data_IF_138022227151
#
_entry.id   IF_138022227151
#
_cell.length_a   1.000
_cell.length_b   1.000
_cell.length_c   1.000
_cell.angle_alpha   90.00
_cell.angle_beta   90.00
_cell.angle_gamma   90.00
#
_symmetry.space_group_name_H-M   'P 1'
#
loop_
_entity.id
_entity.type
_entity.pdbx_description
1 polymer ?
#
# COMPACT_ATOMS: atom_id res chain seq x y z
N UNK A 1 -4.55 -10.81 -20.57
CA UNK A 1 -3.70 -10.68 -19.48
C UNK A 1 -2.67 -11.68 -19.95
N UNK A 2 -1.35 -11.54 -20.07
CA UNK A 2 -0.35 -11.88 -20.73
C UNK A 2 -0.32 -13.07 -19.86
N UNK A 3 0.29 -14.34 -20.23
CA UNK A 3 0.50 -16.02 -19.12
C UNK A 3 1.47 -15.88 -18.28
N UNK A 4 2.28 -14.81 -18.37
CA UNK A 4 2.87 -14.21 -16.70
C UNK A 4 2.56 -13.31 -16.19
N UNK A 5 1.07 -12.71 -16.13
CA UNK A 5 0.68 -11.75 -15.34
C UNK A 5 -0.58 -12.87 -14.66
N UNK A 6 -0.94 -14.23 -15.18
CA UNK A 6 -1.78 -14.87 -14.95
C UNK A 6 -1.44 -15.89 -13.38
N UNK A 7 -0.02 -16.18 -13.92
CA UNK A 7 1.32 -17.12 -12.81
C UNK A 7 1.20 -16.20 -11.82
N UNK A 8 1.40 -14.88 -12.01
CA UNK A 8 1.98 -13.97 -10.50
C UNK A 8 0.58 -13.92 -9.38
N UNK A 9 -0.51 -13.55 -10.66
CA UNK A 9 -1.48 -13.81 -10.16
C UNK A 9 -2.46 -14.81 -8.94
N UNK A 10 -1.83 -16.03 -9.71
CA UNK A 10 -2.29 -17.36 -8.95
C UNK A 10 -1.80 -17.64 -7.71
N UNK A 11 -0.04 -16.98 -7.90
CA UNK A 11 0.83 -17.17 -6.78
C UNK A 11 0.39 -16.52 -5.69
N UNK A 12 0.04 -15.01 -5.64
CA UNK A 12 -0.79 -14.22 -5.04
C UNK A 12 -1.82 -14.94 -4.50
N UNK A 13 -2.61 -15.07 -4.81
CA UNK A 13 -4.01 -15.89 -4.41
C UNK A 13 -3.78 -17.34 -3.62
N UNK A 14 -2.68 -18.18 -4.05
CA UNK A 14 -2.48 -18.89 -3.45
C UNK A 14 -1.27 -18.75 -2.51
N UNK A 15 -0.99 -17.30 -2.11
CA UNK A 15 0.09 -17.02 -0.56
C UNK A 15 -1.06 -17.12 0.65
N UNK A 16 -0.37 -17.97 1.80
CA UNK A 16 -0.65 -17.30 2.63
C UNK A 16 -0.74 -15.93 3.19
N UNK A 17 0.49 -15.21 2.91
CA UNK A 17 0.74 -14.19 3.42
C UNK A 17 1.12 -13.27 1.98
N UNK A 18 0.53 -11.82 2.07
CA UNK A 18 0.80 -10.80 0.88
C UNK A 18 1.39 -9.95 1.51
N UNK A 19 2.07 -9.28 1.22
CA UNK A 19 2.75 -7.89 1.55
C UNK A 19 2.14 -6.93 0.22
N UNK A 20 1.67 -5.81 0.15
CA UNK A 20 1.41 -4.72 -0.46
C UNK A 20 2.01 -4.02 0.23
N UNK A 21 2.97 -3.15 -0.39
CA UNK A 21 4.07 -1.57 -0.24
C UNK A 21 3.72 -0.62 -0.66
N UNK A 22 4.01 0.34 -0.16
CA UNK A 22 3.50 1.65 -0.35
C UNK A 22 2.18 1.79 -1.29
N UNK A 23 1.05 1.30 -0.69
CA UNK A 23 0.16 1.75 -1.09
C UNK A 23 -1.06 2.88 -0.54
N UNK A 24 -1.83 3.58 -1.66
CA UNK A 24 -1.95 4.84 -1.60
C UNK A 24 -1.45 5.87 -1.87
N UNK A 25 -0.43 6.07 -1.94
CA UNK A 25 1.05 7.34 -2.79
C UNK A 25 0.00 8.27 -3.53
N UNK A 26 -0.62 7.09 -4.62
CA UNK A 26 -1.79 8.70 -5.47
C UNK A 26 -3.07 8.22 -5.58
N UNK A 27 -3.45 8.77 -6.08
CA UNK A 27 -4.74 8.83 -6.32
C UNK A 27 -5.40 6.94 -7.57
N UNK A 28 -5.98 6.44 -7.38
CA UNK A 28 -6.34 5.06 -8.22
C UNK A 28 -7.28 5.98 -9.21
N UNK A 29 -7.12 5.20 -10.36
CA UNK A 29 -8.44 5.34 -11.46
C UNK A 29 -9.16 4.42 -11.05
N UNK A 30 -10.77 4.65 -11.46
CA UNK A 30 -11.76 3.72 -11.34
C UNK A 30 -11.59 2.43 -11.88
N UNK A 31 -10.59 2.19 -12.27
CA UNK A 31 -10.21 0.51 -13.14
C UNK A 31 -9.12 -0.26 -12.35
N UNK A 32 -8.36 0.94 -11.60
CA UNK A 32 -7.45 0.20 -10.69
C UNK A 32 -8.16 0.11 -9.47
N UNK A 33 -9.08 1.09 -9.09
CA UNK A 33 -9.65 0.78 -7.92
C UNK A 33 -10.17 -0.44 -8.05
N UNK A 34 -11.10 -0.58 -9.13
CA UNK A 34 -11.96 -2.06 -9.43
C UNK A 34 -11.22 -2.92 -9.14
N UNK A 35 -9.79 -2.84 -9.49
CA UNK A 35 -9.06 -4.83 -9.61
C UNK A 35 -8.22 -4.70 -8.58
N UNK A 36 -8.26 -3.69 -7.43
CA UNK A 36 -7.48 -3.49 -6.05
C UNK A 36 -8.91 -4.33 -5.25
N UNK A 37 -9.89 -3.69 -5.27
CA UNK A 37 -11.16 -4.69 -4.80
C UNK A 37 -11.61 -5.58 -5.16
N UNK A 38 -11.16 -6.21 -6.09
CA UNK A 38 -11.22 -7.72 -6.60
C UNK A 38 -10.09 -8.73 -5.78
N UNK A 39 -8.56 -7.95 -6.22
CA UNK A 39 -7.78 -8.43 -5.13
C UNK A 39 -8.04 -8.55 -3.46
N UNK A 40 -8.02 -7.64 -3.22
CA UNK A 40 -8.33 -7.52 -1.23
C UNK A 40 -9.69 -8.84 -1.60
N UNK A 41 -10.74 -8.46 -2.56
CA UNK A 41 -11.95 -9.88 -2.41
C UNK A 41 -11.17 -10.86 -2.26
N UNK A 42 -9.96 -11.17 -3.22
CA UNK A 42 -9.79 -12.93 -3.87
C UNK A 42 -9.06 -13.39 -2.25
N UNK A 43 -8.03 -12.20 -1.65
CA UNK A 43 -7.52 -12.62 -0.35
C UNK A 43 -8.16 -12.50 0.79
N UNK A 44 -9.19 -11.80 1.01
CA UNK A 44 -10.26 -11.71 1.60
C UNK A 44 -10.95 -12.99 2.58
N UNK A 45 -10.48 -13.63 3.65
CA UNK A 45 -10.34 -15.24 4.54
C UNK A 45 -9.76 -15.89 3.75
N UNK A 46 -8.42 -16.09 2.76
CA UNK A 46 -7.66 -17.09 2.38
C UNK A 46 -6.16 -16.57 2.57
N UNK A 47 -5.85 -15.56 2.71
CA UNK A 47 -4.40 -14.96 2.49
C UNK A 47 -4.37 -14.03 4.63
N UNK A 48 -3.37 -14.12 4.94
CA UNK A 48 -3.02 -12.69 5.84
C UNK A 48 -2.51 -11.45 4.95
N UNK A 49 -2.61 -10.00 5.12
CA UNK A 49 -2.55 -9.46 4.38
C UNK A 49 -1.53 -8.22 5.09
N UNK A 50 -0.45 -7.47 4.96
CA UNK A 50 0.48 -6.60 5.50
C UNK A 50 0.24 -5.68 4.49
N UNK A 51 -0.22 -4.59 5.06
CA UNK A 51 -0.15 -3.24 4.06
C UNK A 51 0.86 -2.45 4.71
N UNK A 52 1.18 -1.34 3.93
CA UNK A 52 2.41 -0.26 4.43
C UNK A 52 1.66 0.73 3.28
N UNK A 53 1.31 2.16 3.89
CA UNK A 53 0.93 3.22 3.31
C UNK A 53 1.42 4.68 4.32
N UNK A 54 1.24 5.68 3.06
CA UNK A 54 1.76 6.66 4.11
C UNK A 54 0.50 7.96 4.46
N UNK A 55 -0.89 6.28 4.16
CA UNK A 55 -2.10 7.72 4.05
C UNK A 55 -2.94 6.67 5.38
N UNK A 56 -3.23 7.66 6.41
CA UNK A 56 -4.54 6.61 6.84
C UNK A 56 -5.82 6.23 6.49
N UNK A 57 -6.34 5.16 6.71
CA UNK A 57 -7.28 4.53 6.78
C UNK A 57 -8.95 5.32 6.15
N UNK A 58 -8.59 6.71 6.72
CA UNK A 58 -9.66 7.74 6.43
C UNK A 58 -9.02 8.68 5.28
N UNK A 59 -8.25 8.69 4.78
CA UNK A 59 -8.04 9.30 3.54
C UNK A 59 -8.16 8.31 2.45
N UNK A 60 -8.52 7.25 2.32
CA UNK A 60 -8.78 6.46 1.25
C UNK A 60 -9.91 6.46 0.33
N UNK A 61 -10.56 7.04 1.10
CA UNK A 61 -12.32 7.66 0.34
C UNK A 61 -12.08 8.85 -1.50
N UNK A 62 -10.88 9.58 -1.04
CA UNK A 62 -9.81 10.07 -2.06
C UNK A 62 -8.75 9.59 -2.69
N UNK A 63 -8.27 8.59 -2.57
CA UNK A 63 -7.31 7.89 -2.94
C UNK A 63 -7.75 6.76 -3.85
N UNK A 64 -8.64 6.11 -3.80
CA UNK A 64 -9.70 5.29 -4.41
C UNK A 64 -11.03 6.26 -4.97
N UNK A 65 -11.26 7.31 -5.28
CA UNK A 65 -12.10 7.87 -6.39
C UNK A 65 -13.72 7.88 -5.92
N UNK A 66 -14.00 6.51 -5.26
CA UNK A 66 -15.53 5.97 -5.43
C UNK A 66 -15.80 5.77 -4.01
N UNK A 67 -16.57 6.36 -3.55
CA UNK A 67 -17.26 6.19 -1.82
C UNK A 67 -17.76 4.65 -1.19
N UNK A 68 -18.32 3.82 -3.07
CA UNK A 68 -18.71 2.61 -2.57
C UNK A 68 -18.01 1.42 -2.76
N UNK A 69 -16.68 1.60 -3.66
CA UNK A 69 -15.87 0.69 -3.43
C UNK A 69 -14.71 1.01 -1.92
N UNK A 70 -14.47 2.52 -1.99
CA UNK A 70 -13.60 2.56 -1.00
C UNK A 70 -14.48 1.89 0.52
N UNK A 71 -15.43 2.10 0.87
CA UNK A 71 -16.49 1.34 1.84
C UNK A 71 -15.97 -0.14 1.69
N UNK A 72 -16.41 -1.02 0.75
CA UNK A 72 -16.15 -2.50 0.37
C UNK A 72 -14.82 -3.07 0.96
N UNK A 73 -13.79 -1.70 0.25
CA UNK A 73 -12.22 -2.39 0.57
C UNK A 73 -11.67 -2.31 2.04
N UNK A 74 -12.24 -1.12 2.75
CA UNK A 74 -11.61 -0.73 3.80
C UNK A 74 -12.45 -1.67 4.93
N UNK A 75 -13.85 -2.12 4.96
CA UNK A 75 -15.18 -3.13 5.44
C UNK A 75 -14.00 -4.57 5.41
N UNK A 76 -13.47 -4.61 4.42
CA UNK A 76 -12.67 -6.12 4.47
C UNK A 76 -11.59 -5.91 4.81
N UNK A 77 -10.48 -4.97 4.76
CA UNK A 77 -9.26 -4.92 5.61
C UNK A 77 -9.53 -4.75 6.80
N UNK A 78 -10.25 -3.29 7.31
CA UNK A 78 -10.15 -3.48 9.09
C UNK A 78 -10.76 -4.15 9.56
N UNK A 79 -11.91 -5.14 9.20
CA UNK A 79 -12.16 -6.06 9.81
C UNK A 79 -11.69 -6.84 10.86
N UNK A 80 -10.47 -7.47 10.18
CA UNK A 80 -9.93 -8.50 10.92
C UNK A 80 -8.23 -7.66 10.93
N UNK A 81 -8.09 -6.18 11.20
CA UNK A 81 -6.82 -5.79 11.27
C UNK A 81 -6.24 -5.31 12.52
N UNK A 82 -4.75 -5.23 12.69
CA UNK A 82 -4.17 -4.07 13.79
C UNK A 82 -3.76 -3.40 12.89
N UNK A 83 -4.03 -2.11 13.22
CA UNK A 83 -3.60 -0.89 12.94
C UNK A 83 -2.61 -0.49 13.71
N UNK A 84 -1.13 -0.34 13.25
CA UNK A 84 -0.24 0.43 13.77
C UNK A 84 0.17 1.81 12.97
N UNK A 85 0.10 2.28 14.08
CA UNK A 85 0.87 3.63 13.39
C UNK A 85 2.09 4.01 13.60
N UNK A 86 2.68 4.79 12.42
CA UNK A 86 4.12 4.61 12.94
C UNK A 86 4.35 6.23 12.67
N UNK A 87 5.46 6.61 13.32
CA UNK A 87 5.54 8.33 13.93
C UNK A 87 7.21 8.44 13.61
N UNK A 88 7.20 9.36 13.59
CA UNK A 88 9.34 10.46 13.97
C UNK A 88 9.99 11.12 12.53
N UNK A 89 10.98 11.33 12.61
CA UNK A 89 11.24 11.29 11.41
C UNK A 89 12.26 10.72 10.49
N UNK A 90 12.11 10.70 8.96
CA UNK A 90 12.48 9.95 8.06
C UNK A 90 13.97 9.13 8.53
N UNK A 91 13.64 7.90 8.82
CA UNK A 91 15.50 7.44 8.84
C UNK A 91 16.42 7.55 8.09
N UNK A 92 15.66 7.36 6.41
CA UNK A 92 16.81 8.12 5.22
C UNK A 92 17.09 9.20 5.17
N UNK A 93 16.62 10.17 5.97
CA UNK A 93 17.01 11.80 6.15
C UNK A 93 18.20 11.58 7.33
N UNK A 94 18.00 11.27 8.99
CA UNK A 94 18.87 11.10 9.67
C UNK A 94 19.67 10.58 9.67
N UNK A 95 19.69 9.32 8.68
CA UNK A 95 21.41 8.74 8.53
C UNK A 95 21.81 8.86 6.52
N UNK A 96 21.40 10.39 6.38
CA UNK A 96 21.82 10.64 5.21
C UNK A 96 23.13 11.00 5.29
N UNK A 97 23.86 10.60 4.29
CA UNK A 97 25.61 10.94 4.01
C UNK A 97 25.38 11.92 2.56
N UNK A 98 25.96 13.02 2.70
CA UNK A 98 26.28 13.84 1.90
C UNK A 98 27.63 13.11 0.48
N UNK A 99 27.09 13.20 -0.57
CA UNK A 99 28.25 13.03 -1.58
C UNK A 99 28.84 13.69 -1.81
N UNK A 100 28.98 15.16 -1.52
CA UNK A 100 29.97 15.69 -1.13
C UNK A 100 30.27 16.34 -0.59
N UNK A 101 31.71 16.90 0.23
CA UNK A 101 32.13 17.00 1.17
C UNK A 101 31.93 18.32 1.12
N UNK A 102 31.36 18.54 2.45
CA UNK A 102 31.51 20.42 2.94
C UNK A 102 32.48 20.96 2.85
N UNK A 103 32.75 21.57 2.14
CA UNK A 103 33.90 22.67 2.07
C UNK A 103 33.62 23.59 2.88
N UNK A 104 34.40 23.71 3.94
CA UNK A 104 34.13 24.94 4.72
C UNK A 104 34.71 26.23 4.14
N UNK A 105 33.83 26.93 3.43
CA UNK A 105 33.75 28.53 3.33
C UNK A 105 34.40 29.27 4.50
N UNK A 106 35.88 29.19 4.85
CA UNK A 106 36.31 30.02 5.91
C UNK A 106 36.20 31.29 5.37
N UNK A 107 35.24 32.12 5.63
CA UNK A 107 35.36 34.03 5.62
C UNK A 107 36.03 34.62 6.36
#
# INVERSE_FOLDING_TARGET
FTRKSQIRLKRLRDSNLVIIDDLMFMAMDQKEANLFFHLINDLYNSASIILTSNKGPSDWGELLGDPAITTAVLDRIVHRAEVIQLSGDSYRMKNRTSIFEEESVQN
#
